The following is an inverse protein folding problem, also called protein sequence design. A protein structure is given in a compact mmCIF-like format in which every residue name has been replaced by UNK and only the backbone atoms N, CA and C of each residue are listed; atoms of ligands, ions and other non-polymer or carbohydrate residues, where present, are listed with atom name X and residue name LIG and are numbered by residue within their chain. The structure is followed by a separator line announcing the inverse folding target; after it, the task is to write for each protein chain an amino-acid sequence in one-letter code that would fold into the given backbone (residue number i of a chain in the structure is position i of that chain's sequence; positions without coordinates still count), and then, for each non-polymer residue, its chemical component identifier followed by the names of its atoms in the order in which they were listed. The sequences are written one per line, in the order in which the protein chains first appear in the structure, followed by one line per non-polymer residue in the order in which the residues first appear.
data_IF_381524686509
#
_entry.id   IF_381524686509
#
_cell.length_a   1.000
_cell.length_b   1.000
_cell.length_c   1.000
_cell.angle_alpha   90.00
_cell.angle_beta   90.00
_cell.angle_gamma   90.00
#
_symmetry.space_group_name_H-M   'P 1'
#
loop_
_entity.id
_entity.type
_entity.pdbx_description
1 polymer ?
#
# COMPACT_ATOMS: atom_id res chain seq x y z
N UNK A 1 -8.64 8.17 -3.50
CA UNK A 1 -8.02 9.16 -3.66
C UNK A 1 -7.69 9.49 -2.50
N UNK A 2 -6.21 9.67 -2.46
CA UNK A 2 -5.67 9.50 -0.78
C UNK A 2 -4.37 10.88 -0.47
N UNK A 3 -4.22 10.85 1.06
CA UNK A 3 -3.11 12.28 1.43
C UNK A 3 -1.87 11.49 1.29
N UNK A 4 -0.90 11.18 0.11
CA UNK A 4 0.31 10.39 -0.19
C UNK A 4 0.92 11.18 -1.27
N UNK A 5 1.96 11.41 -1.33
CA UNK A 5 3.32 11.52 -2.05
C UNK A 5 3.25 11.42 -3.40
N UNK A 6 3.06 11.52 -4.53
CA UNK A 6 3.50 10.70 -5.35
C UNK A 6 5.31 10.59 -5.78
N UNK A 7 5.83 10.98 -5.63
CA UNK A 7 7.27 11.03 -4.80
C UNK A 7 7.84 9.78 -4.14
N UNK A 8 7.08 8.94 -3.50
CA UNK A 8 7.31 8.02 -2.64
C UNK A 8 6.95 6.99 -3.34
N UNK A 9 7.41 5.62 -2.68
CA UNK A 9 6.33 4.08 -2.83
C UNK A 9 4.81 4.64 -2.50
N UNK A 10 4.26 3.91 -3.59
CA UNK A 10 2.83 3.70 -3.43
C UNK A 10 2.24 2.57 -2.36
N UNK A 11 1.55 3.05 -1.33
CA UNK A 11 1.06 2.61 -0.46
C UNK A 11 0.09 1.30 -1.03
N UNK A 12 0.51 0.07 -1.13
CA UNK A 12 -0.56 -1.19 -1.12
C UNK A 12 -1.34 -1.30 0.53
N UNK A 13 -2.48 -1.46 0.75
CA UNK A 13 -3.75 -1.83 1.57
C UNK A 13 -3.97 -3.54 0.90
N UNK A 14 -3.85 -4.17 1.98
CA UNK A 14 -4.64 -5.86 1.49
C UNK A 14 -6.04 -5.71 2.31
N UNK A 15 -6.86 -6.37 1.90
CA UNK A 15 -8.05 -6.71 3.08
C UNK A 15 -8.68 -7.99 2.69
N UNK A 16 -8.65 -9.00 3.65
CA UNK A 16 -9.34 -10.67 3.55
C UNK A 16 -11.00 -10.85 3.77
N UNK A 17 -11.56 -11.69 2.92
CA UNK A 17 -12.97 -10.86 3.09
C UNK A 17 -13.42 -12.79 4.45
N UNK A 18 -12.41 -12.94 4.88
CA UNK A 18 -12.79 -13.90 6.03
C UNK A 18 -11.51 -13.50 7.16
N UNK A 19 -11.88 -13.35 8.56
CA UNK A 19 -10.89 -13.57 9.51
C UNK A 19 -9.57 -14.68 9.76
N UNK A 20 -10.29 -15.61 8.99
CA UNK A 20 -9.17 -16.64 8.90
C UNK A 20 -8.03 -16.56 7.57
N UNK A 21 -8.69 -16.13 6.83
CA UNK A 21 -8.00 -15.72 6.04
C UNK A 21 -7.13 -14.37 5.84
N UNK A 22 -7.55 -13.68 6.54
CA UNK A 22 -6.66 -12.41 6.92
C UNK A 22 -5.73 -12.49 7.81
N UNK A 23 -5.92 -13.17 9.11
CA UNK A 23 -4.68 -13.74 9.52
C UNK A 23 -4.06 -14.45 8.94
N UNK A 24 -3.96 -16.02 8.39
CA UNK A 24 -3.29 -16.71 7.36
C UNK A 24 -2.29 -15.69 6.53
N UNK A 25 -2.82 -14.94 5.88
CA UNK A 25 -1.97 -13.62 4.55
C UNK A 25 -1.49 -12.38 5.70
N UNK A 26 -1.60 -11.93 6.80
CA UNK A 26 -0.95 -11.43 8.03
C UNK A 26 -1.97 -9.89 7.30
N UNK A 27 -2.87 -9.79 6.75
CA UNK A 27 -4.11 -8.36 6.33
C UNK A 27 -4.87 -8.21 6.81
N UNK A 28 -5.56 -7.38 6.73
CA UNK A 28 -6.78 -6.88 7.33
C UNK A 28 -7.78 -7.04 7.14
N UNK A 29 -8.79 -7.63 8.65
CA UNK A 29 -10.40 -8.01 7.73
C UNK A 29 -10.58 -7.06 7.41
N UNK A 30 -11.85 -7.28 6.46
CA UNK A 30 -12.88 -6.93 5.79
C UNK A 30 -13.70 -6.10 6.87
N UNK A 31 -13.58 -4.98 7.72
CA UNK A 31 -14.01 -4.81 9.01
C UNK A 31 -15.19 -3.36 8.04
N UNK A 32 -15.15 -2.99 7.22
CA UNK A 32 -15.92 -1.56 6.92
C UNK A 32 -17.64 -2.15 6.95
N UNK A 33 -18.08 -1.07 7.76
CA UNK A 33 -19.65 -0.63 8.09
C UNK A 33 -19.81 0.57 7.15
N UNK A 34 -20.57 0.35 6.10
CA UNK A 34 -21.31 1.51 5.57
C UNK A 34 -21.34 0.90 3.59
N UNK A 35 -21.47 2.67 3.11
CA UNK A 35 -21.79 2.11 1.60
C UNK A 35 -20.88 1.35 1.10
N UNK A 36 -20.80 0.23 0.38
CA UNK A 36 -19.80 -0.79 -0.50
C UNK A 36 -20.19 -1.11 -1.92
N UNK A 37 -19.01 -0.72 -2.29
CA UNK A 37 -19.24 -0.96 -3.94
C UNK A 37 -19.61 -2.56 -4.57
N UNK A 38 -18.90 -2.66 -6.25
CA UNK A 38 -18.97 -4.12 -6.26
C UNK A 38 -18.58 -4.93 -5.87
N UNK A 39 -16.93 -4.39 -5.66
CA UNK A 39 -16.00 -5.40 -4.88
C UNK A 39 -16.30 -5.67 -3.78
N UNK A 40 -17.06 -5.35 -2.57
CA UNK A 40 -16.99 -5.47 -1.15
C UNK A 40 -18.45 -6.80 -1.54
N UNK A 41 -19.55 -6.41 -2.61
CA UNK A 41 -20.69 -7.24 -2.62
C UNK A 41 -20.14 -8.37 -3.37
N UNK A 42 -18.92 -8.15 -4.15
CA UNK A 42 -18.15 -9.79 -4.69
C UNK A 42 -17.52 -10.54 -3.52
N UNK A 43 -16.71 -9.72 -2.27
CA UNK A 43 -16.33 -9.82 -1.24
C UNK A 43 -17.31 -11.15 -0.57
N UNK A 44 -18.08 -10.46 -0.23
CA UNK A 44 -19.58 -10.48 0.68
C UNK A 44 -19.73 -12.05 0.69
N UNK A 45 -20.12 -12.08 -1.22
CA UNK A 45 -20.43 -13.54 -1.85
C UNK A 45 -19.16 -14.47 -2.04
N UNK A 46 -18.23 -14.33 -2.57
CA UNK A 46 -17.11 -15.48 -1.80
C UNK A 46 -16.84 -15.86 -0.83
N UNK A 47 -17.23 -14.95 0.57
CA UNK A 47 -17.22 -15.78 2.00
C UNK A 47 -17.98 -16.60 1.72
N UNK A 48 -19.55 -15.90 1.77
CA UNK A 48 -20.59 -17.52 1.52
C UNK A 48 -20.80 -18.23 0.79
N UNK A 49 -19.68 -18.63 -0.14
CA UNK A 49 -19.47 -19.28 -0.51
C UNK A 49 -18.16 -20.53 -0.37
N UNK A 50 -17.60 -19.81 0.68
CA UNK A 50 -16.36 -20.34 1.28
C UNK A 50 -15.07 -20.38 0.41
N UNK A 51 -15.14 -19.33 -0.89
CA UNK A 51 -14.31 -18.90 -1.84
C UNK A 51 -13.32 -17.98 -1.00
N UNK A 52 -11.65 -18.54 -1.25
CA UNK A 52 -10.90 -17.64 -0.44
C UNK A 52 -10.73 -15.73 -1.82
N UNK A 53 -10.80 -14.64 -0.74
CA UNK A 53 -10.80 -13.26 -1.75
C UNK A 53 -10.07 -12.48 -0.87
N UNK A 54 -9.25 -11.71 -1.36
CA UNK A 54 -8.48 -10.96 -0.75
C UNK A 54 -8.35 -9.68 -2.07
N UNK A 55 -8.69 -8.28 -1.49
CA UNK A 55 -9.05 -7.17 -2.18
C UNK A 55 -7.63 -6.40 -1.53
N UNK A 56 -7.12 -5.92 -2.98
CA UNK A 56 -5.61 -4.44 -2.99
C UNK A 56 -6.11 -3.50 -3.32
N UNK A 57 -5.65 -2.11 -2.46
CA UNK A 57 -5.83 -1.09 -2.47
C UNK A 57 -4.59 0.07 -3.01
N UNK A 58 -4.50 0.27 -3.63
CA UNK A 58 -3.44 1.19 -4.22
C UNK A 58 -3.61 3.03 -3.62
N UNK A 59 -3.04 3.17 -2.85
CA UNK A 59 -2.93 4.82 -2.24
C UNK A 59 -2.43 5.82 -4.04
N UNK A 60 -3.53 6.30 -4.58
CA UNK A 60 -3.28 7.13 -5.50
C UNK A 60 -3.33 8.86 -5.11
N UNK A 61 -2.34 9.44 -5.18
CA UNK A 61 -2.53 10.76 -4.98
C UNK A 61 -3.26 11.74 -5.83
N UNK A 62 -4.50 12.73 -4.82
CA UNK A 62 -5.45 13.41 -4.88
C UNK A 62 -5.55 14.23 -5.91
N UNK A 63 -4.02 14.97 -6.23
CA UNK A 63 -3.55 16.29 -6.96
C UNK A 63 -3.40 15.48 -8.36
N UNK A 64 -3.38 14.55 -9.05
CA UNK A 64 -2.97 13.94 -9.63
C UNK A 64 -4.33 13.88 -10.93
N UNK A 65 -4.47 14.68 -11.53
CA UNK A 65 -5.46 14.23 -12.74
C UNK A 65 -5.04 13.28 -13.74
N UNK A 66 -4.59 12.86 -14.36
CA UNK A 66 -3.84 11.63 -15.00
C UNK A 66 -4.07 10.11 -14.83
N UNK A 67 -5.65 9.95 -14.73
CA UNK A 67 -6.23 8.26 -14.63
C UNK A 67 -5.94 7.63 -15.68
N UNK A 68 -5.36 6.49 -15.97
CA UNK A 68 -4.86 5.55 -15.02
C UNK A 68 -3.56 5.87 -14.80
N UNK A 69 -3.03 5.45 -13.36
CA UNK A 69 -1.35 5.65 -12.91
C UNK A 69 -0.88 4.90 -13.17
N UNK A 70 0.29 4.37 -14.41
CA UNK A 70 0.94 3.24 -14.52
C UNK A 70 1.95 3.24 -12.76
N UNK A 71 2.18 3.75 -12.24
CA UNK A 71 3.06 3.64 -10.91
C UNK A 71 2.52 2.82 -9.77
N UNK A 72 0.85 3.56 -10.04
CA UNK A 72 -0.31 2.02 -9.19
C UNK A 72 -0.43 1.24 -9.49
N UNK A 73 -0.32 1.13 -10.58
CA UNK A 73 -0.77 -0.25 -11.50
C UNK A 73 0.61 -1.39 -11.27
N UNK A 74 1.44 -0.48 -11.61
CA UNK A 74 2.87 -1.51 -11.34
C UNK A 74 2.62 -1.96 -9.74
N UNK A 75 2.68 -0.82 -8.91
CA UNK A 75 2.71 -1.56 -7.57
C UNK A 75 1.47 -2.41 -7.15
N UNK A 76 0.22 -2.48 -7.73
CA UNK A 76 -0.55 -3.57 -7.76
C UNK A 76 -0.21 -4.79 -8.47
N UNK A 77 0.64 -4.71 -9.08
CA UNK A 77 0.92 -6.27 -9.77
C UNK A 77 2.21 -6.46 -9.02
N UNK A 78 3.50 -5.73 -8.47
CA UNK A 78 4.26 -5.90 -7.53
C UNK A 78 3.46 -7.11 -6.70
N UNK A 79 2.78 -6.10 -6.02
CA UNK A 79 2.13 -6.93 -4.07
C UNK A 79 1.04 -8.34 -4.94
N UNK A 80 0.87 -8.25 -5.91
CA UNK A 80 0.20 -9.31 -6.21
C UNK A 80 1.15 -10.84 -6.86
N UNK A 81 2.50 -10.55 -7.39
CA UNK A 81 3.44 -11.13 -7.09
C UNK A 81 3.80 -11.57 -5.63
N UNK A 82 4.45 -10.67 -4.97
CA UNK A 82 4.42 -11.00 -3.35
C UNK A 82 3.72 -11.80 -2.82
N UNK A 83 2.17 -12.20 -3.01
CA UNK A 83 1.12 -12.44 -2.76
C UNK A 83 1.37 -14.06 -3.14
N UNK A 84 1.40 -13.94 -4.67
CA UNK A 84 1.30 -15.53 -5.37
C UNK A 84 2.60 -16.06 -5.72
N UNK A 85 3.69 -15.56 -5.10
CA UNK A 85 4.96 -16.11 -4.87
C UNK A 85 5.62 -16.40 -5.89
N UNK A 86 4.89 -15.89 -6.87
CA UNK A 86 4.53 -16.17 -8.84
C UNK A 86 5.68 -14.70 -9.73
N UNK A 87 6.20 -14.67 -10.06
CA UNK A 87 6.53 -13.41 -10.62
C UNK A 87 5.64 -13.49 -12.22
N UNK A 88 5.30 -12.13 -12.21
CA UNK A 88 4.67 -11.78 -13.64
C UNK A 88 5.18 -10.76 -14.53
N UNK A 89 4.83 -10.97 -15.89
CA UNK A 89 5.22 -9.93 -16.81
C UNK A 89 4.99 -8.51 -16.89
N UNK A 90 6.25 -7.67 -16.34
CA UNK A 90 5.53 -6.47 -16.13
C UNK A 90 5.48 -5.69 -17.37
N UNK A 91 5.82 -6.15 -18.41
CA UNK A 91 6.28 -5.44 -19.84
C UNK A 91 6.98 -3.93 -19.88
N UNK A 92 6.19 -3.20 -20.15
CA UNK A 92 6.51 -1.41 -20.22
C UNK A 92 6.34 -0.85 -18.75
N UNK A 93 5.24 -1.18 -18.02
CA UNK A 93 4.72 -0.68 -17.12
C UNK A 93 5.60 -0.04 -15.86
N UNK A 94 7.09 -0.56 -15.95
CA UNK A 94 8.29 0.20 -15.17
C UNK A 94 8.78 1.46 -15.81
N UNK A 95 9.18 1.67 -17.17
CA UNK A 95 9.18 3.14 -17.87
C UNK A 95 8.26 3.72 -17.83
N UNK A 96 6.65 3.33 -18.21
CA UNK A 96 5.92 4.09 -17.72
C UNK A 96 5.54 4.92 -16.28
N UNK A 97 5.91 4.20 -15.56
CA UNK A 97 5.56 4.73 -13.91
C UNK A 97 6.65 5.57 -13.69
N UNK A 98 8.54 5.36 -14.46
CA UNK A 98 9.16 6.67 -13.92
C UNK A 98 8.58 7.96 -15.36
N UNK A 99 8.24 7.55 -16.10
CA UNK A 99 7.73 8.83 -16.86
C UNK A 99 6.41 10.02 -16.40
N UNK A 100 5.72 8.70 -15.68
CA UNK A 100 4.34 9.39 -15.55
C UNK A 100 5.11 10.25 -14.20
N UNK A 101 5.88 9.64 -13.13
CA UNK A 101 6.55 10.57 -11.83
C UNK A 101 6.96 11.66 -12.40
N UNK A 102 8.23 11.78 -13.59
CA UNK A 102 8.71 12.36 -13.57
C UNK A 102 7.51 13.82 -14.51
N UNK A 103 6.71 13.50 -15.10
CA UNK A 103 5.68 14.39 -15.43
C UNK A 103 4.71 14.99 -14.43
N UNK A 104 4.46 14.39 -13.41
CA UNK A 104 3.94 14.83 -11.74
C UNK A 104 4.56 15.32 -11.45
N UNK A 105 6.14 15.48 -11.29
CA UNK A 105 6.94 16.22 -10.53
C UNK A 105 7.00 17.26 -10.84
N UNK A 106 7.24 17.76 -12.88
CA UNK A 106 7.15 18.93 -13.15
C UNK A 106 5.49 19.73 -13.06
N UNK A 107 4.36 19.09 -12.82
CA UNK A 107 3.66 19.55 -12.73
C UNK A 107 3.25 20.69 -11.54
N UNK A 108 3.74 19.34 -10.47
CA UNK A 108 4.18 19.98 -8.85
C UNK A 108 5.25 20.84 -8.69
N UNK A 109 6.28 21.15 -9.41
CA UNK A 109 7.12 22.31 -9.49
C UNK A 109 7.05 23.32 -10.27
N UNK A 110 5.86 23.54 -11.41
CA UNK A 110 4.89 24.46 -11.89
C UNK A 110 4.08 25.36 -11.10
N UNK A 111 3.64 24.38 -10.08
CA UNK A 111 2.22 25.49 -8.89
C UNK A 111 3.06 25.28 -7.68
N UNK A 112 3.54 26.58 -7.40
CA UNK A 112 4.35 26.31 -5.79
C UNK A 112 3.32 25.82 -4.30
N UNK A 113 1.63 26.20 -4.70
CA UNK A 113 1.05 25.42 -4.24
C UNK A 113 0.94 23.81 -3.67
N UNK A 114 0.85 23.25 -4.89
CA UNK A 114 1.10 21.48 -4.99
C UNK A 114 2.04 21.49 -4.36
N UNK A 115 3.16 21.93 -5.01
CA UNK A 115 4.79 21.74 -4.70
C UNK A 115 5.27 21.45 -3.09
N UNK A 116 4.61 22.62 -2.21
CA UNK A 116 4.97 22.43 -0.82
C UNK A 116 3.96 21.94 -0.24
N UNK A 117 3.09 21.69 -0.80
CA UNK A 117 1.86 20.48 0.00
C UNK A 117 2.56 18.73 -0.32
N UNK A 118 3.26 18.60 -1.16
CA UNK A 118 3.33 17.41 -1.96
C UNK A 118 4.94 17.20 -0.72
N UNK A 119 5.59 18.35 -0.25
CA UNK A 119 6.75 18.14 0.56
C UNK A 119 6.04 18.00 2.16
N UNK A 120 5.07 18.65 2.23
CA UNK A 120 4.61 18.09 3.63
C UNK A 120 3.73 16.48 3.63
N UNK A 121 3.87 16.37 2.64
CA UNK A 121 2.99 14.46 2.50
C UNK A 121 4.38 13.67 2.65
N UNK A 122 5.69 14.25 1.92
CA UNK A 122 6.77 13.76 1.97
C UNK A 122 7.55 13.26 3.11
N UNK A 123 7.13 14.84 3.73
CA UNK A 123 7.71 14.98 4.96
C UNK A 123 6.83 13.99 6.23
N UNK A 124 5.75 13.93 6.21
CA UNK A 124 4.66 13.18 7.15
C UNK A 124 5.15 11.54 6.72
N UNK A 125 5.25 11.34 5.72
CA UNK A 125 5.71 9.90 4.67
C UNK A 125 6.68 9.45 5.70
N UNK A 126 7.93 10.49 5.45
CA UNK A 126 9.24 9.90 5.93
C UNK A 126 9.46 9.72 7.45
N UNK A 127 8.48 11.08 8.13
CA UNK A 127 8.59 10.53 9.63
C UNK A 127 7.83 9.50 9.81
N UNK A 128 7.13 8.87 9.77
CA UNK A 128 6.14 8.11 9.60
C UNK A 128 6.68 6.59 9.36
N UNK A 129 7.51 6.40 8.29
CA UNK A 129 8.50 5.08 7.74
C UNK A 129 9.40 5.01 9.21
N UNK A 130 9.98 6.39 9.60
CA UNK A 130 11.41 6.30 10.20
C UNK A 130 10.65 6.07 11.89
N UNK A 131 9.52 6.25 12.35
CA UNK A 131 8.82 5.68 13.30
C UNK A 131 8.14 4.31 13.27
N UNK A 132 7.73 3.40 12.31
CA UNK A 132 7.71 2.23 12.14
C UNK A 132 8.96 1.23 12.24
N UNK A 133 10.36 1.89 11.91
CA UNK A 133 11.69 1.49 11.37
C UNK A 133 12.39 1.47 12.99
N UNK A 134 12.23 2.09 13.88
CA UNK A 134 12.78 2.14 15.61
C UNK A 134 11.63 1.25 16.04
N UNK A 135 10.64 1.87 16.18
CA UNK A 135 9.87 0.88 16.30
C UNK A 135 9.98 -0.86 16.75
N UNK A 136 10.43 -1.79 15.28
CA UNK A 136 10.73 -3.34 14.93
C UNK A 136 12.07 -2.99 15.48
N UNK A 137 13.26 -2.10 15.67
CA UNK A 137 14.53 -2.34 16.40
C UNK A 137 14.13 -2.11 17.58
N UNK A 138 13.58 -1.31 18.55
CA UNK A 138 13.24 -1.54 20.23
C UNK A 138 12.69 -3.05 20.33
N UNK A 139 11.40 -3.32 19.06
CA UNK A 139 10.84 -5.10 19.78
C UNK A 139 11.90 -6.20 19.40
N UNK A 140 12.92 -5.93 18.15
CA UNK A 140 14.14 -6.88 18.27
C UNK A 140 14.81 -6.86 19.49
N UNK A 141 15.30 -5.75 20.05
CA UNK A 141 16.34 -5.59 21.17
C UNK A 141 15.26 -6.43 22.20
N UNK A 142 14.08 -6.08 22.68
CA UNK A 142 13.24 -6.47 23.96
C UNK A 142 13.20 -8.16 24.02
N UNK A 143 13.16 -8.71 22.33
CA UNK A 143 13.25 -10.06 22.28
C UNK A 143 14.08 -10.71 22.31
N UNK A 144 15.18 -9.82 22.06
CA UNK A 144 16.54 -10.68 22.80
C UNK A 144 16.88 -10.48 24.07
N UNK A 145 16.54 -9.27 25.10
CA UNK A 145 16.91 -9.46 26.20
C UNK A 145 15.66 -10.45 27.00
N UNK A 146 15.06 -10.36 26.91
CA UNK A 146 14.34 -11.96 27.41
C UNK A 146 14.30 -13.35 26.92
N UNK A 147 15.08 -13.27 25.34
CA UNK A 147 16.12 -14.79 25.23
C UNK A 147 16.91 -14.98 26.44
N UNK A 148 17.62 -13.51 26.74
CA UNK A 148 18.37 -13.91 28.16
C UNK A 148 18.52 -14.70 28.90
N UNK A 149 17.39 -13.74 29.98
CA UNK A 149 16.76 -14.04 30.95
C UNK A 149 16.26 -14.98 31.26
N UNK A 150 15.54 -15.85 30.34
CA UNK A 150 15.03 -17.11 30.30
C UNK A 150 16.09 -18.10 30.24
N UNK A 151 16.87 -18.05 29.80
CA UNK A 151 17.76 -19.14 29.49
C UNK A 151 19.26 -19.11 30.73
N UNK A 152 18.86 -18.43 32.05
CA UNK A 152 20.18 -18.34 33.18
C UNK A 152 18.71 -18.54 34.64
#
# INVERSE_FOLDING_TARGET
MADVPHSRPIAISATAASPALANALEVDPSNYEGVTGILGVIGDEARRREIDAVSFWAAVPHYVSTTPSPKASLALLEALEEYLETPLPHGDLGERAAAWEATVDRMAAEDSEVGDYVKELERSKDDDEFREATADSIAKEVERFLRRHENG
#
